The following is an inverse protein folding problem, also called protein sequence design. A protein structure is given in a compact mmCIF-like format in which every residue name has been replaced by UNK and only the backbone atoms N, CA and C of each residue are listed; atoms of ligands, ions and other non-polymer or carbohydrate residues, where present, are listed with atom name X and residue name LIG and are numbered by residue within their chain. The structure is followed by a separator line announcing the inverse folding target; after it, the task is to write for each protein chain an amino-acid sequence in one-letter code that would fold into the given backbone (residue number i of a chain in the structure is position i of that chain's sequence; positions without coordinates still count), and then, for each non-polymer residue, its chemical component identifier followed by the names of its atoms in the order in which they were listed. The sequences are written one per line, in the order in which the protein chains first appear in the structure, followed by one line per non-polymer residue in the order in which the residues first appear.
data_IF_784884479484
#
_entry.id   IF_784884479484
#
_cell.length_a   1.000
_cell.length_b   1.000
_cell.length_c   1.000
_cell.angle_alpha   90.00
_cell.angle_beta   90.00
_cell.angle_gamma   90.00
#
_symmetry.space_group_name_H-M   'P 1'
#
loop_
_entity.id
_entity.type
_entity.pdbx_description
1 polymer ?
#
# COMPACT_ATOMS: atom_id res chain seq x y z
N UNK A 1 3.38 -19.35 13.97
CA UNK A 1 4.24 -20.75 13.94
C UNK A 1 5.52 -20.96 13.24
N UNK A 2 6.72 -20.65 14.16
CA UNK A 2 8.14 -20.95 13.58
C UNK A 2 7.46 -22.82 12.58
N UNK A 3 8.55 -22.95 11.66
CA UNK A 3 8.70 -23.81 11.11
C UNK A 3 8.98 -24.98 11.72
N UNK A 4 9.21 -26.18 11.89
CA UNK A 4 9.56 -27.15 12.32
C UNK A 4 10.24 -27.71 11.07
N UNK A 5 11.26 -27.80 10.99
CA UNK A 5 11.95 -28.69 10.18
C UNK A 5 12.65 -27.33 9.04
N UNK A 6 12.90 -28.31 7.86
CA UNK A 6 13.39 -27.45 6.32
C UNK A 6 12.55 -27.78 5.40
N UNK A 7 12.48 -26.49 4.74
CA UNK A 7 11.30 -26.78 3.33
C UNK A 7 11.87 -25.69 2.41
N UNK A 8 11.97 -26.65 0.93
CA UNK A 8 12.80 -25.79 0.04
C UNK A 8 11.51 -25.82 -1.15
N UNK A 9 11.37 -24.88 -1.55
CA UNK A 9 10.00 -24.86 -2.59
C UNK A 9 10.84 -24.19 -4.11
N UNK A 10 10.91 -24.78 -5.14
CA UNK A 10 11.19 -24.19 -6.48
C UNK A 10 10.16 -23.47 -6.82
N UNK A 11 9.49 -22.38 -7.91
CA UNK A 11 8.69 -21.58 -8.49
C UNK A 11 9.15 -21.66 -9.88
N UNK A 12 8.03 -22.08 -10.85
CA UNK A 12 8.00 -21.56 -12.35
C UNK A 12 6.86 -21.47 -12.70
N UNK A 13 6.77 -20.52 -13.67
CA UNK A 13 5.27 -19.78 -13.96
C UNK A 13 5.63 -19.25 -15.41
N UNK A 14 4.53 -19.65 -16.45
CA UNK A 14 4.63 -18.71 -17.79
C UNK A 14 3.41 -18.15 -17.81
N UNK A 15 3.48 -16.89 -18.77
CA UNK A 15 1.57 -16.15 -19.01
C UNK A 15 2.10 -15.20 -19.90
N UNK A 16 0.97 -14.34 -20.03
CA UNK A 16 0.36 -13.53 -21.48
C UNK A 16 1.55 -12.69 -21.84
N UNK A 17 1.40 -11.98 -22.52
CA UNK A 17 2.57 -11.17 -22.95
C UNK A 17 4.51 -11.42 -22.48
N UNK A 18 4.64 -12.65 -22.70
CA UNK A 18 5.98 -13.17 -21.98
C UNK A 18 6.07 -13.55 -21.15
N UNK A 19 5.36 -13.23 -20.33
CA UNK A 19 5.54 -13.32 -18.36
C UNK A 19 5.91 -14.56 -17.85
N UNK A 20 7.16 -14.83 -18.09
CA UNK A 20 8.04 -15.36 -16.68
C UNK A 20 8.46 -15.22 -15.23
N UNK A 21 8.53 -16.17 -14.40
CA UNK A 21 8.59 -16.04 -13.20
C UNK A 21 9.19 -16.96 -12.69
N UNK A 22 10.45 -17.20 -12.12
CA UNK A 22 10.96 -18.13 -11.35
C UNK A 22 11.43 -17.80 -9.68
N UNK A 23 11.35 -18.70 -8.89
CA UNK A 23 11.16 -18.71 -7.96
C UNK A 23 12.00 -19.56 -7.47
N UNK A 24 12.48 -19.62 -5.82
CA UNK A 24 13.39 -20.53 -4.94
C UNK A 24 13.25 -19.68 -3.69
N UNK A 25 12.73 -20.94 -2.99
CA UNK A 25 12.56 -20.27 -1.14
C UNK A 25 12.68 -21.29 -0.31
N UNK A 26 13.37 -21.00 0.46
CA UNK A 26 14.08 -21.79 1.44
C UNK A 26 13.21 -21.62 2.97
N UNK A 27 12.55 -22.23 3.79
CA UNK A 27 12.21 -21.86 5.14
C UNK A 27 12.06 -23.04 6.28
N UNK A 28 12.86 -22.69 7.38
CA UNK A 28 12.82 -23.56 8.26
C UNK A 28 12.87 -23.27 10.01
N UNK A 29 13.06 -24.10 10.82
CA UNK A 29 13.29 -23.56 11.93
C UNK A 29 14.35 -24.57 12.79
N UNK A 30 15.10 -24.58 13.23
CA UNK A 30 16.01 -25.85 14.51
C UNK A 30 16.39 -24.46 15.41
N UNK A 31 16.70 -25.49 16.95
CA UNK A 31 17.33 -24.80 18.00
C UNK A 31 17.24 -23.38 18.46
N UNK A 32 15.77 -23.14 18.12
CA UNK A 32 15.77 -21.77 18.45
C UNK A 32 16.21 -20.77 17.24
N UNK A 33 16.55 -20.81 16.39
CA UNK A 33 16.46 -20.68 15.06
C UNK A 33 15.31 -20.80 14.47
N UNK A 34 14.99 -19.71 13.66
CA UNK A 34 14.10 -19.75 12.37
C UNK A 34 14.73 -18.95 11.22
N UNK A 35 14.15 -19.26 10.00
CA UNK A 35 14.82 -18.97 8.53
C UNK A 35 13.42 -18.77 7.57
N UNK A 36 13.30 -17.96 7.11
CA UNK A 36 13.07 -17.54 5.24
C UNK A 36 13.92 -16.77 4.40
N UNK A 37 13.89 -17.74 3.31
CA UNK A 37 15.07 -17.11 2.27
C UNK A 37 14.08 -17.14 1.04
N UNK A 38 14.03 -15.96 0.30
CA UNK A 38 13.57 -16.23 -1.13
C UNK A 38 14.04 -15.44 -1.88
N UNK A 39 14.78 -15.97 -3.31
CA UNK A 39 14.79 -15.25 -4.47
C UNK A 39 13.43 -15.32 -5.85
N UNK A 40 13.20 -14.62 -6.35
CA UNK A 40 11.98 -14.30 -7.65
C UNK A 40 12.48 -13.63 -8.53
N UNK A 41 12.62 -14.15 -10.01
CA UNK A 41 12.82 -13.41 -10.58
C UNK A 41 11.60 -13.32 -11.81
N UNK A 42 11.09 -11.82 -12.00
CA UNK A 42 9.94 -11.30 -12.89
C UNK A 42 10.26 -10.95 -13.97
N UNK A 43 9.77 -11.65 -15.51
CA UNK A 43 9.99 -10.87 -16.94
C UNK A 43 8.24 -10.72 -17.21
N UNK A 44 8.11 -9.44 -17.94
CA UNK A 44 7.35 -9.14 -18.98
C UNK A 44 7.34 -8.64 -20.03
N UNK A 45 7.37 -8.63 -21.67
CA UNK A 45 6.85 -7.83 -22.70
C UNK A 45 5.94 -6.76 -22.27
N UNK A 46 5.57 -5.94 -23.15
CA UNK A 46 4.73 -5.11 -23.42
C UNK A 46 3.11 -5.70 -23.29
N UNK A 47 1.71 -5.27 -22.51
CA UNK A 47 0.88 -5.91 -22.81
C UNK A 47 0.13 -5.35 -23.77
N UNK A 48 -1.15 -5.83 -23.94
CA UNK A 48 -2.08 -5.52 -24.80
C UNK A 48 -3.29 -5.48 -23.75
N UNK A 49 -3.92 -3.82 -23.86
CA UNK A 49 -5.26 -3.01 -23.12
C UNK A 49 -6.48 -4.26 -24.08
N UNK A 50 -7.66 -3.42 -23.19
CA UNK A 50 -8.95 -4.33 -23.17
C UNK A 50 -9.17 -3.95 -24.63
N UNK A 51 -8.83 -3.28 -25.42
CA UNK A 51 -8.92 -2.55 -27.02
C UNK A 51 -7.91 -3.21 -28.33
N UNK A 52 -6.99 -3.94 -27.37
CA UNK A 52 -6.08 -5.09 -28.17
C UNK A 52 -4.51 -3.64 -28.53
N UNK A 53 -4.80 -2.59 -28.07
CA UNK A 53 -3.54 -1.88 -28.47
C UNK A 53 -2.41 -2.22 -27.31
N UNK A 54 -1.18 -2.50 -28.11
CA UNK A 54 -0.03 -2.69 -27.14
C UNK A 54 0.44 -1.47 -26.57
N UNK A 55 0.54 -1.68 -24.99
CA UNK A 55 1.15 -0.65 -24.35
C UNK A 55 2.68 -0.80 -23.68
N UNK A 56 3.69 0.14 -23.95
CA UNK A 56 4.85 -0.07 -22.98
C UNK A 56 5.11 -0.34 -22.09
N UNK A 57 5.61 -1.58 -21.27
CA UNK A 57 5.17 -1.94 -20.11
C UNK A 57 6.40 -2.99 -19.85
N UNK A 58 7.01 -3.50 -20.32
CA UNK A 58 7.98 -4.48 -20.04
C UNK A 58 9.01 -4.05 -18.60
N UNK A 59 9.22 -5.52 -18.30
CA UNK A 59 9.54 -5.55 -16.69
C UNK A 59 10.71 -6.30 -16.51
N UNK A 60 11.41 -6.46 -15.93
CA UNK A 60 12.83 -7.22 -16.00
C UNK A 60 13.35 -6.85 -14.61
N UNK A 61 12.59 -7.84 -13.62
CA UNK A 61 12.86 -7.76 -11.59
C UNK A 61 13.17 -8.57 -11.21
N UNK A 62 14.06 -8.48 -10.28
CA UNK A 62 14.65 -9.54 -9.00
C UNK A 62 14.56 -8.41 -7.88
N UNK A 63 13.92 -9.72 -7.04
CA UNK A 63 13.70 -9.64 -5.69
C UNK A 63 14.07 -10.33 -4.77
N UNK A 64 14.85 -10.24 -3.67
CA UNK A 64 15.31 -11.06 -2.33
C UNK A 64 14.51 -10.82 -1.19
N UNK A 65 14.27 -11.86 -0.51
CA UNK A 65 13.64 -11.71 0.80
C UNK A 65 14.31 -12.79 1.95
N UNK A 66 14.51 -12.00 3.05
CA UNK A 66 15.69 -12.98 4.47
C UNK A 66 14.68 -12.90 5.59
N UNK A 67 14.25 -13.55 6.38
CA UNK A 67 14.45 -13.70 7.56
C UNK A 67 14.86 -14.51 8.37
N UNK A 68 15.64 -14.32 9.20
CA UNK A 68 16.67 -14.75 10.27
C UNK A 68 16.41 -14.36 11.56
N UNK A 69 15.26 -15.43 12.47
CA UNK A 69 15.09 -14.98 13.78
C UNK A 69 15.69 -16.21 14.96
N UNK A 70 16.08 -15.60 15.85
CA UNK A 70 16.73 -16.54 16.87
C UNK A 70 16.10 -16.16 18.31
N UNK A 71 15.89 -17.01 19.10
CA UNK A 71 15.89 -16.99 20.09
C UNK A 71 16.35 -16.97 21.17
N UNK A 72 17.25 -15.80 21.59
CA UNK A 72 18.66 -16.02 22.44
C UNK A 72 18.16 -16.57 24.03
N UNK A 73 16.84 -16.37 24.47
CA UNK A 73 15.99 -17.36 25.96
C UNK A 73 14.91 -17.28 25.30
N UNK A 74 14.11 -18.17 26.77
CA UNK A 74 12.34 -18.01 26.14
C UNK A 74 11.78 -16.56 26.90
N UNK A 75 12.18 -16.01 26.62
CA UNK A 75 11.73 -14.39 27.22
C UNK A 75 12.44 -13.47 25.77
N UNK A 76 13.42 -13.60 25.36
CA UNK A 76 14.09 -12.78 24.18
C UNK A 76 14.25 -13.55 22.90
N UNK A 77 13.77 -12.76 22.35
CA UNK A 77 13.79 -12.93 20.14
C UNK A 77 14.22 -12.12 19.52
N UNK A 78 15.43 -12.21 18.81
CA UNK A 78 16.20 -11.58 17.94
C UNK A 78 16.03 -11.68 16.70
N UNK A 79 15.65 -10.88 15.45
CA UNK A 79 15.18 -10.85 14.08
C UNK A 79 16.37 -10.11 13.32
N UNK A 80 16.27 -10.43 12.09
CA UNK A 80 16.97 -9.78 10.87
C UNK A 80 16.35 -9.92 9.79
N UNK A 81 15.29 -8.69 9.05
CA UNK A 81 14.73 -8.63 7.94
C UNK A 81 15.80 -8.15 7.17
N UNK A 82 16.22 -8.70 5.63
CA UNK A 82 15.78 -8.20 4.73
C UNK A 82 15.54 -8.24 3.40
N UNK A 83 14.88 -7.24 2.32
CA UNK A 83 14.16 -7.37 1.23
C UNK A 83 15.23 -5.82 0.79
N UNK A 84 15.44 -6.82 -0.88
CA UNK A 84 15.70 -5.99 -2.31
C UNK A 84 15.34 -6.41 -2.98
N UNK A 85 14.78 -5.27 -4.10
CA UNK A 85 14.06 -5.42 -5.24
C UNK A 85 14.38 -4.32 -6.43
N UNK A 86 15.35 -4.72 -7.16
CA UNK A 86 15.36 -4.20 -8.46
C UNK A 86 15.14 -4.65 -10.04
N UNK A 87 14.75 -3.40 -10.38
CA UNK A 87 13.76 -3.95 -11.50
C UNK A 87 14.41 -3.02 -12.95
N UNK A 88 13.84 -3.23 -14.10
CA UNK A 88 14.31 -2.19 -15.18
C UNK A 88 12.65 -2.29 -15.89
N UNK A 89 12.41 -1.01 -16.19
CA UNK A 89 10.57 -1.09 -16.94
C UNK A 89 10.84 -0.25 -18.16
N UNK A 90 9.70 -0.55 -18.50
CA UNK A 90 9.31 0.55 -19.72
C UNK A 90 7.75 0.62 -19.68
N UNK A 91 7.53 2.24 -19.87
CA UNK A 91 6.42 2.78 -19.26
C UNK A 91 5.98 3.88 -20.59
N UNK A 92 4.84 3.92 -20.78
CA UNK A 92 4.47 5.24 -21.74
C UNK A 92 2.53 5.28 -21.26
N UNK A 93 2.57 6.51 -21.07
CA UNK A 93 1.16 6.75 -21.30
C UNK A 93 0.35 6.66 -22.69
N UNK A 94 -1.11 5.90 -23.22
CA UNK A 94 -1.29 5.97 -24.06
C UNK A 94 -1.12 6.43 -25.35
N UNK A 95 -1.40 7.84 -25.23
CA UNK A 95 -1.42 9.24 -26.06
C UNK A 95 0.42 9.38 -26.15
N UNK A 96 1.17 9.43 -25.43
CA UNK A 96 2.29 9.50 -25.97
C UNK A 96 3.43 9.16 -26.39
N UNK A 97 2.58 8.10 -27.37
CA UNK A 97 2.99 6.84 -27.99
C UNK A 97 3.60 7.23 -29.06
N UNK A 98 3.63 8.75 -29.77
CA UNK A 98 4.54 9.00 -30.53
C UNK A 98 5.62 9.35 -30.25
N UNK A 99 5.99 9.11 -29.45
CA UNK A 99 7.27 9.50 -28.08
C UNK A 99 8.42 8.39 -27.96
N UNK A 100 9.91 8.05 -27.73
CA UNK A 100 10.46 6.98 -27.68
C UNK A 100 9.43 6.62 -26.22
N UNK A 101 9.68 5.42 -25.68
CA UNK A 101 9.14 4.70 -24.78
C UNK A 101 10.31 5.16 -23.46
N UNK A 102 9.54 5.79 -22.34
CA UNK A 102 10.13 6.10 -20.98
C UNK A 102 11.10 4.75 -20.62
N UNK A 103 11.67 5.28 -19.93
CA UNK A 103 12.31 4.13 -19.33
C UNK A 103 12.83 4.71 -17.57
N UNK A 104 12.47 3.08 -16.93
CA UNK A 104 12.97 3.53 -15.82
C UNK A 104 13.93 2.45 -14.71
N UNK A 105 14.68 2.76 -13.70
CA UNK A 105 15.44 1.58 -12.91
C UNK A 105 15.00 1.91 -11.68
N UNK A 106 14.75 0.82 -10.93
CA UNK A 106 14.24 0.73 -9.43
C UNK A 106 15.24 0.17 -8.66
N UNK A 107 15.74 0.76 -7.84
CA UNK A 107 16.81 -0.20 -6.91
C UNK A 107 16.21 0.18 -5.49
N UNK A 108 15.68 -0.56 -4.68
CA UNK A 108 15.30 -0.87 -3.13
C UNK A 108 15.79 -1.71 -2.05
N UNK A 109 15.89 -1.19 -1.41
CA UNK A 109 16.14 -2.30 -0.34
C UNK A 109 16.02 -1.95 0.99
N UNK A 110 15.29 -2.84 1.41
CA UNK A 110 15.07 -2.54 3.43
C UNK A 110 15.50 -3.43 4.08
N UNK A 111 16.39 -3.37 4.94
CA UNK A 111 17.39 -3.97 6.29
C UNK A 111 16.75 -3.85 7.94
N UNK A 112 16.15 -4.56 8.59
CA UNK A 112 15.61 -4.12 9.91
C UNK A 112 16.60 -5.22 10.98
N UNK A 113 16.66 -5.01 11.67
CA UNK A 113 16.61 -5.69 13.25
C UNK A 113 15.99 -5.59 14.27
N UNK A 114 15.01 -6.57 14.75
CA UNK A 114 14.26 -6.12 15.59
C UNK A 114 14.79 -7.01 16.97
N UNK A 115 14.27 -6.53 18.34
CA UNK A 115 14.81 -7.09 19.43
C UNK A 115 12.76 -7.37 20.38
N UNK A 116 12.75 -8.24 20.57
CA UNK A 116 11.35 -8.41 21.23
C UNK A 116 11.91 -9.11 22.61
N UNK A 117 11.73 -8.25 23.92
CA UNK A 117 11.83 -8.81 25.10
C UNK A 117 10.57 -9.03 26.01
N UNK A 118 10.44 -10.05 26.84
CA UNK A 118 9.24 -10.22 27.21
C UNK A 118 10.10 -9.78 28.89
N UNK A 119 9.84 -8.69 29.65
CA UNK A 119 10.68 -8.31 30.70
C UNK A 119 10.52 -8.87 31.61
N UNK A 120 9.15 -9.01 31.65
CA UNK A 120 7.96 -10.08 32.86
C UNK A 120 6.44 -10.18 32.40
N UNK A 121 6.06 -11.00 33.00
CA UNK A 121 4.47 -11.49 32.69
C UNK A 121 3.20 -10.23 32.44
N UNK A 122 3.74 -9.07 32.84
CA UNK A 122 2.95 -7.81 32.77
C UNK A 122 3.34 -7.04 31.36
N UNK A 123 5.20 -6.85 31.26
CA UNK A 123 5.45 -6.08 30.48
C UNK A 123 6.19 -6.17 28.84
N UNK A 124 6.42 -5.95 27.94
CA UNK A 124 7.04 -6.29 27.06
C UNK A 124 7.65 -5.07 26.44
N UNK A 125 8.75 -5.24 25.85
CA UNK A 125 9.68 -4.01 25.02
C UNK A 125 10.10 -4.64 23.14
N UNK A 126 9.62 -4.02 22.70
CA UNK A 126 10.35 -4.08 21.26
C UNK A 126 11.39 -3.11 20.80
N UNK A 127 12.49 -2.90 20.13
CA UNK A 127 13.28 -2.52 20.07
C UNK A 127 13.60 -2.69 18.58
N UNK A 128 13.39 -1.63 17.57
CA UNK A 128 13.93 -1.93 15.94
C UNK A 128 14.98 -0.94 15.41
N UNK A 129 16.02 -1.25 14.96
CA UNK A 129 16.54 -0.24 13.95
C UNK A 129 16.39 -0.47 12.36
N UNK A 130 16.13 0.41 11.50
CA UNK A 130 16.00 -0.37 10.26
C UNK A 130 16.36 1.07 9.12
N UNK A 131 17.17 0.44 8.20
CA UNK A 131 18.19 1.05 7.33
C UNK A 131 17.19 0.50 5.70
N UNK A 132 16.74 1.89 5.31
CA UNK A 132 16.07 1.35 3.66
C UNK A 132 16.85 2.73 2.73
N UNK A 133 16.98 1.80 1.37
CA UNK A 133 17.39 2.54 0.24
C UNK A 133 15.99 2.70 -0.78
N UNK A 134 15.26 3.74 -1.23
CA UNK A 134 14.99 3.95 -2.88
C UNK A 134 15.70 5.09 -3.60
N UNK A 135 15.71 4.26 -4.81
CA UNK A 135 16.79 4.80 -6.26
C UNK A 135 15.44 4.54 -7.11
N UNK A 136 15.68 5.65 -7.77
CA UNK A 136 14.66 5.79 -8.87
C UNK A 136 15.26 6.65 -10.10
N UNK A 137 15.82 5.77 -11.08
CA UNK A 137 16.29 6.22 -12.38
C UNK A 137 15.74 6.58 -13.48
N UNK A 138 15.37 7.38 -14.05
CA UNK A 138 14.00 7.86 -14.73
C UNK A 138 14.65 8.32 -16.49
N UNK A 139 14.41 7.94 -17.67
CA UNK A 139 14.51 8.54 -18.85
C UNK A 139 13.55 8.70 -19.55
N UNK A 140 12.70 9.97 -19.92
CA UNK A 140 11.33 10.37 -20.02
C UNK A 140 11.55 11.17 -21.46
N UNK A 141 10.67 11.01 -22.12
CA UNK A 141 10.45 11.60 -23.59
C UNK A 141 9.03 12.43 -23.81
N UNK A 142 9.25 13.43 -24.40
CA UNK A 142 8.07 14.05 -24.93
C UNK A 142 8.08 15.32 -25.66
N UNK A 143 7.35 16.51 -25.43
CA UNK A 143 7.54 17.33 -26.36
C UNK A 143 8.54 18.14 -25.87
N UNK A 144 8.37 18.41 -24.80
CA UNK A 144 8.95 19.27 -24.30
C UNK A 144 11.06 19.14 -23.09
N UNK A 145 11.20 17.44 -23.83
CA UNK A 145 12.68 16.81 -23.20
C UNK A 145 13.40 16.71 -24.57
N UNK A 146 14.85 17.02 -24.33
CA UNK A 146 15.62 16.67 -25.60
C UNK A 146 15.13 15.46 -26.28
N UNK A 147 15.50 15.44 -27.37
CA UNK A 147 15.63 14.28 -28.28
C UNK A 147 16.12 13.08 -27.43
N UNK A 148 17.51 13.11 -26.95
CA UNK A 148 18.08 12.09 -26.49
C UNK A 148 17.66 11.68 -24.97
N UNK A 149 16.52 12.39 -24.53
CA UNK A 149 15.82 12.24 -23.21
C UNK A 149 15.88 13.11 -22.35
N UNK A 150 15.23 13.25 -21.01
CA UNK A 150 15.04 13.35 -20.21
C UNK A 150 15.87 13.21 -18.91
N UNK A 151 17.36 12.64 -18.29
CA UNK A 151 17.15 11.61 -17.09
C UNK A 151 16.83 12.87 -16.11
N UNK A 152 15.96 11.65 -14.86
CA UNK A 152 15.88 12.42 -13.89
C UNK A 152 16.26 10.98 -12.80
N UNK A 153 17.34 11.78 -11.68
CA UNK A 153 17.16 10.14 -10.58
C UNK A 153 16.86 10.78 -9.48
N UNK A 154 16.33 10.11 -8.55
CA UNK A 154 16.02 10.79 -7.15
C UNK A 154 16.70 9.28 -6.28
N UNK A 155 17.06 10.15 -5.32
CA UNK A 155 17.34 8.99 -4.24
C UNK A 155 16.84 9.40 -3.01
N UNK A 156 16.91 8.51 -2.24
CA UNK A 156 16.05 8.39 -0.49
C UNK A 156 16.74 7.61 0.09
N UNK A 157 17.68 7.72 1.21
CA UNK A 157 18.29 7.01 2.50
C UNK A 157 17.66 7.24 3.37
N UNK A 158 17.18 6.27 4.15
CA UNK A 158 16.29 6.39 5.81
C UNK A 158 17.13 5.41 6.65
N UNK A 159 16.76 6.10 7.59
CA UNK A 159 17.26 5.74 9.12
C UNK A 159 15.81 5.62 9.82
N UNK A 160 15.68 4.28 10.15
CA UNK A 160 14.88 4.12 11.50
C UNK A 160 14.88 3.98 12.34
N UNK A 161 15.04 3.88 13.91
CA UNK A 161 15.21 3.51 15.61
C UNK A 161 13.63 3.80 15.75
N UNK A 162 13.25 2.81 16.43
CA UNK A 162 11.84 2.69 17.10
C UNK A 162 12.24 2.07 18.86
N UNK A 163 11.55 2.38 19.82
CA UNK A 163 11.41 1.44 20.87
C UNK A 163 10.07 1.79 21.44
N UNK A 164 9.13 0.25 21.59
CA UNK A 164 8.13 0.24 22.58
C UNK A 164 8.11 -0.42 23.48
N UNK A 165 7.65 0.03 24.68
CA UNK A 165 7.02 -0.79 26.01
C UNK A 165 5.41 -0.85 25.88
N UNK A 166 5.10 -1.96 25.89
CA UNK A 166 3.86 -2.34 26.70
C UNK A 166 3.84 -3.26 28.30
N UNK A 167 2.66 -2.06 28.81
CA UNK A 167 2.53 -2.65 30.35
C UNK A 167 1.20 -2.99 30.00
N UNK A 168 0.78 -3.84 31.43
CA UNK A 168 -0.66 -4.34 31.61
C UNK A 168 -0.57 -3.75 33.35
N UNK A 169 -1.79 -3.53 33.61
CA UNK A 169 -1.62 -2.65 34.81
C UNK A 169 -3.49 -2.96 35.13
N UNK A 170 -3.50 -4.28 35.68
CA UNK A 170 -4.96 -4.77 35.66
C UNK A 170 -5.94 -4.77 34.94
N UNK A 171 -6.52 -3.81 34.64
CA UNK A 171 -7.48 -3.43 33.39
C UNK A 171 -6.89 -2.71 32.40
N UNK A 172 -5.96 -2.17 31.99
CA UNK A 172 -5.40 -1.04 31.50
C UNK A 172 -3.96 -1.46 31.02
N UNK A 173 -3.86 -1.55 29.59
CA UNK A 173 -2.64 -1.67 28.29
C UNK A 173 -2.01 -0.80 28.18
N UNK A 174 -1.30 0.16 28.83
CA UNK A 174 -0.54 1.02 28.32
C UNK A 174 0.63 0.51 27.29
N UNK A 175 0.55 1.64 26.22
CA UNK A 175 1.79 1.26 25.31
C UNK A 175 2.62 2.98 25.21
N UNK A 176 3.63 2.77 25.39
CA UNK A 176 4.12 4.00 25.38
C UNK A 176 5.69 4.00 24.26
N UNK A 177 6.15 4.85 23.41
CA UNK A 177 7.10 4.98 22.42
C UNK A 177 7.58 5.85 22.02
N UNK A 178 8.71 5.40 21.72
CA UNK A 178 10.03 6.76 20.64
C UNK A 178 10.46 6.00 19.14
N UNK A 179 10.11 6.84 18.61
CA UNK A 179 10.62 6.91 17.24
C UNK A 179 11.94 8.31 16.82
N UNK A 180 12.41 7.59 16.10
CA UNK A 180 13.30 8.35 15.09
C UNK A 180 13.79 7.83 13.75
N UNK A 181 13.36 9.19 12.63
CA UNK A 181 13.64 8.89 11.57
C UNK A 181 14.05 10.03 11.19
N UNK A 182 15.39 9.65 9.89
CA UNK A 182 15.93 10.91 9.54
C UNK A 182 15.91 10.09 7.78
N UNK A 183 15.51 10.90 7.03
CA UNK A 183 15.68 10.94 5.82
C UNK A 183 16.70 11.82 4.55
N UNK A 184 17.62 11.13 3.89
CA UNK A 184 18.68 12.29 3.07
C UNK A 184 18.28 11.80 1.88
N UNK A 185 18.07 12.85 1.15
CA UNK A 185 17.08 12.70 -0.08
C UNK A 185 18.43 13.48 -1.26
N UNK A 186 18.37 13.05 -2.38
CA UNK A 186 19.06 13.63 -3.45
C UNK A 186 18.02 13.63 -4.62
N UNK A 187 18.19 14.61 -5.61
CA UNK A 187 17.35 14.88 -6.49
C UNK A 187 17.69 15.53 -7.95
N UNK A 188 18.20 14.94 -8.92
CA UNK A 188 19.18 15.20 -9.76
C UNK A 188 17.61 15.47 -11.12
N UNK A 189 18.17 16.66 -11.89
CA UNK A 189 17.20 15.93 -13.20
C UNK A 189 18.15 16.71 -14.37
N UNK A 190 18.77 15.86 -15.28
CA UNK A 190 19.86 16.47 -16.15
C UNK A 190 21.14 16.65 -16.00
N UNK A 191 21.44 18.10 -16.16
CA UNK A 191 23.03 18.50 -15.52
C UNK A 191 22.45 19.42 -14.55
N UNK A 192 21.14 19.39 -14.01
CA UNK A 192 20.89 20.50 -13.14
C UNK A 192 20.22 19.94 -11.85
N UNK A 193 21.32 19.88 -11.09
CA UNK A 193 21.44 19.15 -9.40
C UNK A 193 20.60 20.55 -9.04
N UNK A 194 18.87 19.97 -8.50
CA UNK A 194 18.20 20.27 -7.76
C UNK A 194 18.14 20.51 -6.40
N UNK A 195 18.73 19.38 -5.78
CA UNK A 195 18.84 18.79 -4.11
C UNK A 195 20.18 18.04 -4.43
N UNK A 196 20.99 18.62 -3.39
CA UNK A 196 22.39 17.64 -2.92
C UNK A 196 22.14 17.37 -1.52
N UNK A 197 21.88 16.13 -0.92
CA UNK A 197 21.95 15.90 0.75
C UNK A 197 20.75 16.30 1.03
N UNK A 198 19.59 16.56 1.03
CA UNK A 198 18.75 17.04 2.01
C UNK A 198 18.22 16.30 3.41
N UNK A 199 18.58 16.50 4.15
CA UNK A 199 18.75 15.65 5.61
C UNK A 199 16.76 16.15 6.07
N UNK A 200 15.68 15.35 5.93
CA UNK A 200 14.56 15.85 7.42
C UNK A 200 14.24 14.64 8.36
N UNK A 201 14.87 15.29 9.86
CA UNK A 201 14.58 14.56 10.44
C UNK A 201 13.13 14.59 10.95
N UNK A 202 13.15 13.27 11.84
CA UNK A 202 11.27 13.15 12.91
C UNK A 202 11.68 12.41 14.06
N UNK A 203 11.03 13.04 15.06
CA UNK A 203 10.69 12.66 16.39
C UNK A 203 9.87 12.48 16.80
N UNK A 204 9.49 11.02 17.24
CA UNK A 204 8.07 10.93 18.03
C UNK A 204 7.75 10.50 19.26
N UNK A 205 7.11 11.01 20.17
CA UNK A 205 6.92 10.02 21.15
C UNK A 205 5.66 9.78 21.37
N UNK A 206 4.93 8.59 21.81
CA UNK A 206 3.92 8.09 22.12
C UNK A 206 3.19 7.77 23.13
N UNK A 207 1.89 7.57 23.63
CA UNK A 207 1.26 7.08 25.05
C UNK A 207 -0.33 6.78 24.46
N UNK A 208 -0.25 5.47 24.53
CA UNK A 208 -2.04 5.16 24.82
C UNK A 208 -2.12 4.29 25.82
N UNK A 209 -2.98 4.43 26.59
CA UNK A 209 -3.96 3.37 27.08
C UNK A 209 -5.06 2.55 26.69
N UNK A 210 -5.14 1.28 26.67
CA UNK A 210 -6.46 0.57 26.41
C UNK A 210 -6.96 -0.26 27.26
N UNK A 211 -7.87 0.93 28.34
CA UNK A 211 -8.84 0.58 29.27
C UNK A 211 -10.14 -0.13 29.23
N UNK A 212 -9.96 -1.77 29.76
CA UNK A 212 -11.23 -2.48 29.77
C UNK A 212 -11.77 -2.21 30.98
N UNK A 213 -12.76 -0.91 30.49
CA UNK A 213 -13.87 0.06 31.95
C UNK A 213 -15.00 -1.56 32.42
N UNK A 214 -14.94 -2.24 31.13
CA UNK A 214 -16.12 -3.22 31.55
C UNK A 214 -15.89 -4.54 30.41
N UNK A 215 -15.86 -5.39 31.08
CA UNK A 215 -15.83 -6.94 30.26
C UNK A 215 -16.05 -6.54 28.57
N UNK A 216 -17.53 -5.71 28.33
CA UNK A 216 -17.70 -5.23 27.11
C UNK A 216 -17.68 -3.84 26.47
N UNK A 217 -17.26 -3.17 27.57
CA UNK A 217 -16.73 -1.61 26.96
C UNK A 217 -15.14 -1.67 27.09
N UNK A 218 -14.60 -1.52 26.12
CA UNK A 218 -12.94 -0.70 26.13
C UNK A 218 -13.04 0.51 25.26
N UNK A 219 -12.07 1.55 26.44
CA UNK A 219 -11.58 2.87 25.94
C UNK A 219 -10.24 2.71 25.36
N UNK A 220 -9.89 3.43 24.03
CA UNK A 220 -8.50 3.49 23.33
C UNK A 220 -8.71 4.83 23.65
N UNK A 221 -7.57 5.59 24.60
CA UNK A 221 -7.18 6.80 24.47
C UNK A 221 -5.56 6.71 24.00
N UNK A 222 -5.30 7.78 23.56
CA UNK A 222 -3.86 8.21 22.76
C UNK A 222 -3.29 9.24 21.95
N UNK A 223 -1.89 9.90 22.36
CA UNK A 223 -1.47 10.64 21.96
C UNK A 223 -0.39 10.61 21.33
N UNK A 224 0.19 11.12 20.19
CA UNK A 224 1.43 10.97 19.55
C UNK A 224 1.95 12.26 19.37
N UNK A 225 3.23 13.00 19.78
CA UNK A 225 3.51 14.03 19.55
C UNK A 225 4.86 13.97 18.92
N UNK A 226 4.85 14.47 17.42
CA UNK A 226 5.98 15.08 16.29
C UNK A 226 6.89 15.91 16.54
N UNK A 227 7.76 16.08 16.37
CA UNK A 227 8.96 16.98 16.16
C UNK A 227 9.82 17.11 14.75
N UNK A 228 9.16 17.35 13.95
CA UNK A 228 9.80 17.55 12.47
C UNK A 228 10.82 18.60 11.85
N UNK A 229 12.39 18.51 11.50
CA UNK A 229 13.52 19.47 11.44
C UNK A 229 13.11 20.67 10.78
N UNK A 230 11.67 20.52 9.54
CA UNK A 230 11.56 21.74 8.89
C UNK A 230 9.97 21.95 9.02
N UNK A 231 9.34 21.20 9.67
CA UNK A 231 8.12 21.69 9.96
C UNK A 231 7.38 21.93 11.69
N UNK A 232 8.14 21.65 12.39
CA UNK A 232 7.86 22.31 14.00
C UNK A 232 7.01 21.04 14.20
N UNK A 233 6.81 20.94 15.60
CA UNK A 233 6.00 20.27 16.33
C UNK A 233 4.49 19.85 15.89
N UNK A 234 3.81 19.03 15.69
CA UNK A 234 2.90 18.50 16.12
C UNK A 234 1.69 17.58 16.72
N UNK A 235 0.55 17.61 17.48
CA UNK A 235 0.22 16.64 18.42
C UNK A 235 -0.87 16.04 17.66
N UNK A 236 -0.81 14.58 17.84
CA UNK A 236 -2.02 14.21 17.44
C UNK A 236 -3.19 13.03 18.10
N UNK A 237 -4.06 13.44 18.32
CA UNK A 237 -4.83 12.90 19.91
C UNK A 237 -5.62 11.62 18.89
N UNK A 238 -5.71 10.84 19.55
CA UNK A 238 -7.16 9.54 19.17
C UNK A 238 -7.93 9.15 20.36
N UNK A 239 -8.84 8.85 20.38
CA UNK A 239 -9.88 8.16 21.16
C UNK A 239 -11.08 7.17 20.40
N UNK A 240 -10.84 6.02 20.82
CA UNK A 240 -11.86 5.26 20.52
C UNK A 240 -12.91 4.06 21.53
N UNK A 241 -13.84 4.60 21.43
CA UNK A 241 -14.86 3.81 22.38
C UNK A 241 -15.41 2.41 21.76
N UNK A 242 -15.32 0.80 21.97
CA UNK A 242 -15.76 -0.12 21.43
C UNK A 242 -16.75 -0.78 22.69
N UNK A 243 -18.30 -1.00 22.07
CA UNK A 243 -19.10 -1.88 23.20
C UNK A 243 -19.86 -3.24 22.57
N UNK A 244 -19.34 -3.82 23.56
CA UNK A 244 -19.51 -5.37 22.81
C UNK A 244 -21.51 -5.41 23.49
N UNK A 245 -22.39 -4.86 22.48
CA UNK A 245 -23.72 -5.06 22.75
C UNK A 245 -24.26 -5.99 23.28
N UNK A 246 -24.12 -7.04 22.29
CA UNK A 246 -24.10 -8.82 23.23
C UNK A 246 -22.91 -9.74 22.40
N UNK A 247 -22.80 -10.70 22.65
CA UNK A 247 -21.51 -11.44 22.40
C UNK A 247 -21.81 -11.76 20.75
N UNK A 248 -22.71 -11.33 20.02
CA UNK A 248 -22.08 -11.49 18.66
C UNK A 248 -22.48 -9.89 17.93
N UNK A 249 -22.75 -8.90 18.57
CA UNK A 249 -22.57 -7.58 17.64
C UNK A 249 -21.73 -6.83 19.19
N UNK A 250 -20.63 -5.89 18.13
CA UNK A 250 -20.12 -5.46 18.56
C UNK A 250 -20.12 -4.22 17.76
N UNK A 251 -20.16 -2.78 18.72
CA UNK A 251 -20.11 -1.09 18.03
C UNK A 251 -18.94 -0.43 18.20
N UNK A 252 -18.65 0.91 17.62
CA UNK A 252 -17.12 1.47 18.26
C UNK A 252 -17.56 2.89 17.49
N UNK A 253 -17.29 3.88 18.32
CA UNK A 253 -17.24 5.59 17.42
C UNK A 253 -15.65 5.55 17.63
N UNK A 254 -14.87 6.38 16.72
CA UNK A 254 -13.42 6.70 17.20
C UNK A 254 -13.13 8.21 16.63
N UNK A 255 -12.87 8.95 17.02
CA UNK A 255 -11.84 10.36 16.78
C UNK A 255 -10.71 10.14 16.68
N UNK A 256 -9.70 10.91 15.72
CA UNK A 256 -8.23 10.77 15.50
C UNK A 256 -7.58 11.58 14.58
N UNK A 257 -7.06 12.58 15.28
CA UNK A 257 -6.08 13.25 14.26
C UNK A 257 -4.87 12.97 13.44
N UNK A 258 -4.58 13.69 12.36
CA UNK A 258 -3.71 13.10 11.54
C UNK A 258 -2.46 14.30 11.20
N UNK A 259 -1.13 13.90 10.42
CA UNK A 259 -0.57 15.15 10.79
C UNK A 259 0.74 14.17 9.58
N UNK A 260 0.59 15.23 7.98
CA UNK A 260 1.36 14.38 7.22
C UNK A 260 2.88 15.57 6.74
N UNK A 261 3.60 15.93 6.58
CA UNK A 261 4.57 16.43 6.15
C UNK A 261 4.40 16.09 4.66
N UNK A 262 5.04 17.99 3.91
CA UNK A 262 5.29 17.30 2.41
C UNK A 262 6.74 16.98 2.17
N UNK A 263 6.58 15.80 0.95
CA UNK A 263 7.25 15.15 0.90
C UNK A 263 8.78 15.25 -0.09
N UNK A 264 9.94 15.39 -0.04
CA UNK A 264 11.11 16.01 -0.52
C UNK A 264 10.89 16.61 -1.93
N UNK A 265 10.50 15.19 -2.44
CA UNK A 265 9.73 15.79 -4.26
C UNK A 265 9.00 17.04 -4.23
N UNK A 266 8.11 16.84 -2.94
CA UNK A 266 6.83 18.26 -3.33
C UNK A 266 7.92 19.45 -2.93
N UNK A 267 8.59 19.20 -1.95
CA UNK A 267 9.60 20.80 -1.37
C UNK A 267 10.46 20.84 -2.76
N UNK A 268 10.85 20.40 -3.05
CA UNK A 268 12.03 20.90 -3.86
C UNK A 268 12.59 20.46 -5.10
N UNK A 269 11.57 19.27 -5.61
CA UNK A 269 11.65 19.17 -7.53
C UNK A 269 11.97 20.47 -8.15
N UNK A 270 12.26 20.47 -9.32
CA UNK A 270 13.50 21.40 -10.26
C UNK A 270 12.44 22.32 -10.68
N UNK A 271 10.86 22.03 -11.26
CA UNK A 271 10.01 23.08 -11.83
C UNK A 271 8.97 22.75 -10.55
N UNK A 272 8.26 21.72 -10.12
CA UNK A 272 6.90 21.79 -9.35
C UNK A 272 7.01 21.70 -7.75
N UNK A 273 8.32 21.66 -7.28
CA UNK A 273 8.66 22.14 -5.54
C UNK A 273 8.31 23.01 -5.28
N UNK A 274 8.11 23.42 -4.07
CA UNK A 274 7.45 24.64 -3.13
C UNK A 274 8.07 24.49 -1.80
N UNK A 275 9.02 24.70 -1.42
CA UNK A 275 9.49 24.63 -0.14
C UNK A 275 8.66 25.83 0.77
N UNK A 276 7.73 26.33 0.50
CA UNK A 276 6.75 27.11 1.50
C UNK A 276 5.36 26.14 1.48
N UNK A 277 5.55 25.08 0.51
CA UNK A 277 4.40 23.63 1.82
C UNK A 277 4.23 23.69 3.19
N UNK A 278 3.05 23.98 3.50
CA UNK A 278 2.67 23.85 4.95
C UNK A 278 2.23 22.12 5.20
N UNK A 279 2.13 21.46 6.17
CA UNK A 279 2.02 20.32 6.25
C UNK A 279 0.32 19.90 6.11
N UNK A 280 0.14 18.87 6.16
CA UNK A 280 -1.36 18.42 5.96
C UNK A 280 -1.87 17.68 7.08
N UNK A 281 -2.65 18.42 7.77
CA UNK A 281 -3.30 17.95 9.15
C UNK A 281 -5.41 17.40 8.89
N UNK A 282 -5.63 17.07 9.51
CA UNK A 282 -7.26 17.04 9.88
C UNK A 282 -7.24 16.22 10.56
N UNK A 283 -8.81 15.79 10.70
CA UNK A 283 -9.39 14.96 12.08
C UNK A 283 -10.31 13.52 10.98
N UNK A 284 -10.20 12.41 11.79
CA UNK A 284 -11.13 11.55 10.98
C UNK A 284 -12.14 11.28 11.88
N UNK A 285 -13.27 11.08 12.27
CA UNK A 285 -14.14 10.17 13.04
C UNK A 285 -15.27 9.55 12.20
N UNK A 286 -15.28 8.21 12.90
CA UNK A 286 -15.90 6.75 12.41
C UNK A 286 -16.76 6.51 13.67
N UNK A 287 -17.80 6.09 12.69
CA UNK A 287 -19.05 5.01 13.70
C UNK A 287 -19.00 3.63 13.01
N UNK A 288 -18.78 2.64 13.42
CA UNK A 288 -18.89 1.39 13.15
C UNK A 288 -19.88 -0.18 13.79
N UNK A 289 -20.25 -0.72 12.83
CA UNK A 289 -20.81 -2.21 13.89
C UNK A 289 -20.47 -3.30 13.04
N UNK A 290 -20.22 -4.29 13.51
CA UNK A 290 -19.81 -5.50 13.39
C UNK A 290 -20.88 -6.65 14.22
N UNK A 291 -21.87 -7.28 12.97
CA UNK A 291 -22.64 -8.42 13.88
C UNK A 291 -22.44 -9.84 12.88
N UNK A 292 -22.56 -10.99 13.90
CA UNK A 292 -22.32 -12.27 13.34
C UNK A 292 -23.96 -13.02 13.33
N UNK A 293 -24.44 -12.93 12.59
CA UNK A 293 -26.19 -13.70 12.19
C UNK A 293 -25.86 -14.50 12.69
N UNK A 294 -24.78 -15.54 13.02
CA UNK A 294 -24.71 -17.05 12.97
C UNK A 294 -24.60 -17.49 11.67
N UNK A 295 -24.66 -18.86 11.37
CA UNK A 295 -25.14 -19.63 10.04
C UNK A 295 -23.78 -18.97 9.23
N UNK A 296 -23.02 -18.80 9.61
CA UNK A 296 -21.91 -18.01 8.87
C UNK A 296 -21.89 -16.75 8.37
N UNK A 297 -22.94 -15.85 8.48
CA UNK A 297 -23.27 -14.40 8.19
C UNK A 297 -22.67 -13.84 8.63
N UNK A 298 -22.00 -12.87 8.70
CA UNK A 298 -21.69 -11.90 9.29
C UNK A 298 -22.00 -10.26 8.26
N UNK A 299 -21.83 -9.41 9.08
CA UNK A 299 -21.83 -8.10 8.65
C UNK A 299 -20.94 -7.20 9.31
N UNK A 300 -19.50 -6.14 8.39
CA UNK A 300 -19.36 -4.85 9.09
C UNK A 300 -19.82 -3.75 8.51
N UNK A 301 -20.28 -2.67 8.80
CA UNK A 301 -20.61 -1.50 8.31
C UNK A 301 -20.13 -0.32 9.18
N UNK A 302 -19.59 0.68 8.74
CA UNK A 302 -18.77 2.05 9.24
C UNK A 302 -19.80 3.18 8.12
N UNK A 303 -19.97 4.36 8.74
CA UNK A 303 -19.71 5.38 8.21
C UNK A 303 -18.50 6.42 9.15
N UNK A 304 -17.97 7.27 7.83
CA UNK A 304 -16.63 7.91 8.41
C UNK A 304 -17.02 9.10 7.88
N UNK A 305 -16.21 10.40 8.49
CA UNK A 305 -16.46 11.58 8.05
C UNK A 305 -14.72 12.29 8.24
N UNK A 306 -14.19 12.60 7.13
CA UNK A 306 -12.83 13.19 7.57
C UNK A 306 -12.63 14.58 7.06
N UNK A 307 -11.59 15.66 8.00
CA UNK A 307 -11.75 16.72 7.70
C UNK A 307 -10.02 16.95 7.54
N UNK A 308 -9.72 17.75 6.07
CA UNK A 308 -8.72 17.80 6.28
C UNK A 308 -8.25 18.86 5.97
N UNK A 309 -7.08 19.96 6.59
CA UNK A 309 -6.47 20.91 6.33
C UNK A 309 -5.04 21.23 5.11
N UNK A 310 -4.85 22.06 4.59
CA UNK A 310 -3.85 22.10 3.68
C UNK A 310 -3.11 21.15 2.76
N UNK A 311 -4.46 20.76 2.07
CA UNK A 311 -4.29 19.66 1.29
C UNK A 311 -3.41 20.15 0.04
N UNK A 312 -1.97 19.18 -0.69
CA UNK A 312 -1.29 19.77 -1.11
C UNK A 312 -1.82 19.23 -2.86
N UNK A 313 -1.61 20.28 -3.42
CA UNK A 313 -2.34 19.68 -5.01
C UNK A 313 -1.19 20.69 -5.81
N UNK A 314 -1.23 19.76 -6.97
CA UNK A 314 -0.54 20.21 -8.26
C UNK A 314 -1.58 21.15 -8.88
N UNK A 315 -0.94 22.64 -9.09
CA UNK A 315 -1.70 23.80 -9.47
C UNK A 315 -0.80 23.59 -11.10
N UNK A 316 -1.80 23.53 -12.16
CA UNK A 316 -0.90 23.17 -13.31
C UNK A 316 -0.73 24.27 -14.54
N UNK A 317 -1.64 25.79 -13.95
CA UNK A 317 -0.77 27.02 -14.45
C UNK A 317 0.63 27.39 -14.10
N UNK A 318 0.65 27.47 -12.78
CA UNK A 318 1.87 27.71 -11.92
C UNK A 318 3.02 26.78 -12.15
N UNK A 319 2.58 25.41 -12.52
CA UNK A 319 3.39 24.32 -12.41
C UNK A 319 4.06 23.98 -11.24
N UNK A 320 3.36 24.21 -10.23
CA UNK A 320 4.13 24.30 -8.71
C UNK A 320 2.89 23.38 -7.90
N UNK A 321 3.72 22.25 -6.68
CA UNK A 321 3.22 21.95 -5.72
C UNK A 321 2.49 23.13 -4.80
N UNK A 322 0.88 23.32 -4.35
CA UNK A 322 0.54 24.21 -3.21
C UNK A 322 -0.38 23.95 -2.52
N UNK A 323 -0.81 24.60 -1.70
CA UNK A 323 -1.50 24.02 -0.57
C UNK A 323 -3.07 24.41 -0.93
N UNK A 324 -4.12 23.87 -1.59
CA UNK A 324 -5.09 23.69 -1.93
C UNK A 324 -6.30 24.43 -1.49
N UNK A 325 -6.03 24.85 -0.04
CA UNK A 325 -7.18 24.60 1.49
C UNK A 325 -7.71 23.42 2.34
N UNK A 326 -9.05 23.49 2.50
CA UNK A 326 -9.45 22.59 3.30
C UNK A 326 -10.38 21.27 1.95
N UNK A 327 -10.25 20.32 2.92
CA UNK A 327 -11.21 18.90 1.89
C UNK A 327 -12.32 18.60 2.97
N UNK A 328 -13.45 18.39 2.66
CA UNK A 328 -14.15 17.45 3.22
C UNK A 328 -14.66 15.86 2.55
N UNK A 329 -14.10 15.28 3.19
CA UNK A 329 -14.69 13.88 3.08
C UNK A 329 -15.70 12.93 3.74
N UNK A 330 -16.32 12.02 3.34
CA UNK A 330 -17.44 11.33 4.18
C UNK A 330 -18.10 10.22 3.18
N UNK A 331 -18.23 8.92 3.97
CA UNK A 331 -18.69 7.87 3.04
C UNK A 331 -19.11 6.86 4.37
N UNK A 332 -19.42 5.89 3.60
CA UNK A 332 -19.97 4.41 4.06
C UNK A 332 -18.98 2.83 3.35
N UNK A 333 -18.71 2.77 4.43
CA UNK A 333 -18.08 0.88 4.43
C UNK A 333 -19.25 -0.34 4.66
N UNK A 334 -19.36 -0.90 3.67
CA UNK A 334 -20.36 -2.26 4.10
C UNK A 334 -19.20 -3.58 3.63
N UNK A 335 -19.42 -4.70 4.30
CA UNK A 335 -18.97 -5.60 4.17
C UNK A 335 -19.44 -6.85 4.73
N UNK A 336 -20.21 -7.80 3.87
CA UNK A 336 -21.07 -8.95 4.09
C UNK A 336 -20.25 -9.63 3.47
N UNK A 337 -19.96 -11.29 4.62
CA UNK A 337 -19.53 -12.36 4.42
C UNK A 337 -20.47 -13.49 4.79
N UNK A 338 -20.59 -14.45 3.56
CA UNK A 338 -21.00 -15.25 4.10
C UNK A 338 -20.56 -16.86 3.51
N UNK A 339 -20.40 -17.57 5.05
CA UNK A 339 -19.92 -19.16 4.68
C UNK A 339 -21.35 -20.28 4.52
N UNK A 340 -21.09 -20.65 3.03
CA UNK A 340 -22.17 -21.13 2.86
C UNK A 340 -22.22 -22.91 3.57
N UNK A 341 -21.34 -23.14 3.56
CA UNK A 341 -20.63 -24.78 4.41
C UNK A 341 -18.92 -24.49 4.56
N UNK A 342 -18.59 -25.77 4.33
CA UNK A 342 -17.16 -25.88 4.83
C UNK A 342 -15.94 -25.24 3.52
N UNK A 343 -16.70 -25.23 2.48
CA UNK A 343 -15.78 -24.94 0.91
C UNK A 343 -16.23 -23.60 0.33
N UNK A 344 -17.25 -23.33 0.25
CA UNK A 344 -18.03 -22.53 -0.23
C UNK A 344 -18.00 -20.78 1.15
N UNK A 345 -16.98 -19.43 0.43
CA UNK A 345 -17.30 -18.32 1.15
C UNK A 345 -17.60 -17.67 0.57
N UNK A 346 -18.85 -16.76 0.06
CA UNK A 346 -18.99 -15.38 -0.27
C UNK A 346 -18.68 -14.21 0.19
N UNK A 347 -18.45 -13.29 -0.87
CA UNK A 347 -17.93 -11.66 0.33
C UNK A 347 -18.08 -10.91 -0.74
N UNK A 348 -19.26 -9.54 -0.21
CA UNK A 348 -19.66 -8.76 -0.76
C UNK A 348 -18.92 -7.61 0.10
N UNK A 349 -18.50 -6.29 -0.46
CA UNK A 349 -17.70 -4.96 0.18
C UNK A 349 -18.08 -4.28 -0.56
N UNK A 350 -18.36 -3.25 -0.49
CA UNK A 350 -18.95 -1.69 -0.66
C UNK A 350 -18.45 -0.25 0.02
N UNK A 351 -17.47 0.52 -1.14
CA UNK A 351 -17.29 1.72 -0.01
C UNK A 351 -17.83 3.16 -1.19
N UNK A 352 -18.45 3.57 -0.65
CA UNK A 352 -19.01 4.90 -0.68
C UNK A 352 -18.17 5.88 -0.18
N UNK A 353 -17.44 7.51 -1.07
CA UNK A 353 -17.19 8.18 -0.53
C UNK A 353 -17.02 9.15 -1.33
N UNK A 354 -17.67 10.56 -0.66
CA UNK A 354 -17.80 11.73 -1.13
C UNK A 354 -17.01 12.84 -0.32
N UNK A 355 -16.15 13.60 -1.84
CA UNK A 355 -14.85 13.78 -1.40
C UNK A 355 -15.84 15.44 -1.90
N UNK A 356 -15.68 16.33 -0.85
CA UNK A 356 -16.21 17.81 -1.47
C UNK A 356 -15.71 18.64 -1.72
N UNK A 357 -15.61 19.71 -2.49
CA UNK A 357 -15.21 20.33 -3.34
C UNK A 357 -14.16 21.64 -2.99
N UNK A 358 -12.96 21.41 -3.18
CA UNK A 358 -12.22 22.27 -2.91
C UNK A 358 -12.45 23.72 -3.43
N UNK A 359 -11.68 24.36 -2.78
CA UNK A 359 -12.09 25.95 -2.88
C UNK A 359 -11.33 26.41 -4.33
N UNK A 360 -10.08 25.96 -4.93
CA UNK A 360 -9.33 26.41 -5.56
C UNK A 360 -9.91 25.35 -6.79
N UNK A 361 -10.68 26.31 -8.32
CA UNK A 361 -10.78 25.85 -9.46
C UNK A 361 -9.48 25.76 -10.44
N UNK A 362 -9.17 24.52 -10.35
CA UNK A 362 -8.04 24.13 -11.92
C UNK A 362 -6.62 23.74 -11.00
N UNK A 363 -6.71 23.07 -9.56
CA UNK A 363 -5.79 22.41 -9.57
C UNK A 363 -6.39 20.86 -8.83
N UNK A 364 -5.79 19.96 -9.37
CA UNK A 364 -5.65 18.65 -9.60
C UNK A 364 -5.10 18.22 -8.01
N UNK A 365 -6.77 18.15 -7.25
CA UNK A 365 -6.80 17.76 -6.33
C UNK A 365 -7.74 16.20 -6.14
N UNK A 366 -7.31 14.63 -6.02
CA UNK A 366 -8.22 13.35 -6.01
C UNK A 366 -9.25 13.78 -6.80
N UNK A 367 -8.79 14.02 -8.56
CA UNK A 367 -9.99 13.55 -8.83
C UNK A 367 -9.82 12.27 -9.41
N UNK A 368 -9.03 11.17 -9.15
CA UNK A 368 -8.64 9.90 -8.80
C UNK A 368 -9.45 8.80 -8.14
N UNK A 369 -10.20 9.29 -7.18
CA UNK A 369 -11.16 8.71 -6.47
C UNK A 369 -12.09 8.22 -6.77
N UNK A 370 -12.43 7.18 -7.37
CA UNK A 370 -14.14 6.58 -7.26
C UNK A 370 -15.15 6.69 -6.56
N UNK A 371 -16.30 7.36 -6.54
CA UNK A 371 -17.23 7.78 -5.61
C UNK A 371 -18.14 6.16 -4.91
N UNK A 372 -17.99 5.42 -5.74
CA UNK A 372 -18.55 3.85 -5.34
C UNK A 372 -17.07 2.78 -6.07
N UNK A 373 -17.20 2.09 -5.09
CA UNK A 373 -16.48 0.64 -5.08
C UNK A 373 -17.42 -0.31 -4.87
N UNK A 374 -16.99 -1.47 -5.35
CA UNK A 374 -17.45 -2.42 -5.03
C UNK A 374 -16.43 -3.83 -5.50
N UNK A 375 -16.37 -5.07 -4.31
CA UNK A 375 -15.68 -5.65 -4.41
C UNK A 375 -16.67 -7.19 -4.07
N UNK A 376 -17.02 -8.21 -4.88
CA UNK A 376 -17.49 -9.47 -4.93
C UNK A 376 -16.96 -10.24 -4.96
N UNK A 377 -16.62 -11.23 -3.91
CA UNK A 377 -15.94 -12.51 -4.34
C UNK A 377 -16.27 -13.37 -4.06
N UNK A 378 -16.23 -14.85 -4.34
CA UNK A 378 -16.60 -16.00 -4.36
C UNK A 378 -15.36 -17.32 -4.55
N UNK A 379 -15.54 -17.73 -3.11
CA UNK A 379 -14.18 -18.41 -2.78
C UNK A 379 -14.69 -19.97 -2.36
N UNK A 380 -13.80 -20.80 -3.59
CA UNK A 380 -13.79 -21.89 -3.09
C UNK A 380 -12.75 -23.43 -2.57
N UNK A 381 -12.88 -23.99 -1.16
CA UNK A 381 -11.67 -24.55 -1.04
C UNK A 381 -12.57 -25.81 -0.84
N UNK A 382 -11.56 -26.54 -0.95
CA UNK A 382 -11.13 -28.35 -0.51
C UNK A 382 -10.01 -28.64 0.23
N UNK A 383 -9.96 -29.74 0.19
CA UNK A 383 -8.61 -30.42 0.36
C UNK A 383 -7.40 -29.98 -0.27
N UNK A 384 -7.29 -30.52 -1.90
CA UNK A 384 -6.45 -29.78 -2.71
C UNK A 384 -6.73 -29.27 -4.13
N UNK A 385 -7.89 -28.20 -3.77
CA UNK A 385 -8.21 -27.28 -4.74
C UNK A 385 -8.65 -25.90 -3.50
N UNK A 386 -8.54 -25.17 -4.11
CA UNK A 386 -9.13 -23.72 -4.14
C UNK A 386 -8.89 -22.83 -5.11
N UNK A 387 -10.21 -21.94 -5.66
CA UNK A 387 -9.89 -21.20 -6.15
C UNK A 387 -10.65 -20.15 -5.82
N UNK A 388 -10.40 -18.50 -6.03
CA UNK A 388 -11.44 -17.38 -6.18
C UNK A 388 -11.66 -16.78 -7.18
N UNK A 389 -13.28 -16.17 -7.17
CA UNK A 389 -13.26 -15.00 -8.31
C UNK A 389 -13.82 -13.81 -7.73
N UNK A 390 -12.71 -13.04 -8.43
CA UNK A 390 -13.18 -11.57 -7.68
C UNK A 390 -13.52 -10.80 -9.05
N UNK A 391 -15.21 -9.85 -8.28
CA UNK A 391 -14.76 -8.60 -9.45
C UNK A 391 -15.14 -7.48 -8.74
N UNK A 392 -14.52 -6.75 -9.05
CA UNK A 392 -14.28 -5.27 -8.67
C UNK A 392 -15.01 -4.47 -9.54
N UNK A 393 -15.33 -3.54 -9.28
CA UNK A 393 -16.36 -2.42 -9.92
C UNK A 393 -15.99 -0.84 -9.39
N UNK A 394 -15.74 -0.16 -10.01
CA UNK A 394 -15.48 1.02 -10.06
C UNK A 394 -15.99 2.29 -10.54
N UNK A 395 -16.90 3.27 -9.80
CA UNK A 395 -18.75 4.01 -10.52
C UNK A 395 -17.95 5.30 -10.16
N UNK A 396 -18.51 6.41 -10.88
CA UNK A 396 -18.74 7.49 -10.37
C UNK A 396 -17.38 8.15 -9.90
N UNK A 397 -15.84 7.68 -10.96
CA UNK A 397 -14.79 8.41 -10.99
C UNK A 397 -14.66 9.91 -11.02
N UNK A 398 -14.60 10.70 -10.55
CA UNK A 398 -14.96 12.18 -11.20
C UNK A 398 -13.76 12.60 -10.98
N UNK A 399 -12.94 13.19 -12.53
CA UNK A 399 -11.73 13.70 -12.74
C UNK A 399 -11.90 15.60 -12.57
N UNK A 400 -11.23 16.40 -13.13
CA UNK A 400 -11.33 17.66 -12.61
C UNK A 400 -12.03 18.28 -13.70
N UNK A 401 -12.58 17.51 -14.85
CA UNK A 401 -12.90 17.50 -15.78
C UNK A 401 -14.08 16.61 -16.29
N UNK A 402 -15.19 16.15 -16.23
CA UNK A 402 -16.13 15.44 -16.16
C UNK A 402 -15.70 14.72 -17.95
N UNK A 403 -16.03 13.56 -18.24
CA UNK A 403 -15.52 12.59 -19.35
C UNK A 403 -14.21 13.12 -19.75
N UNK A 404 -12.96 13.29 -19.15
CA UNK A 404 -11.42 13.31 -19.27
C UNK A 404 -11.26 11.84 -19.33
N UNK A 405 -11.93 11.34 -18.84
CA UNK A 405 -11.74 9.60 -18.77
C UNK A 405 -12.72 9.10 -19.47
N UNK A 406 -12.08 7.80 -20.53
CA UNK A 406 -13.10 7.32 -21.30
C UNK A 406 -13.09 6.31 -20.33
N UNK A 407 -13.27 5.09 -19.09
CA UNK A 407 -13.26 4.62 -18.04
C UNK A 407 -13.69 5.07 -16.73
N UNK A 408 -14.91 6.12 -16.71
CA UNK A 408 -15.44 6.66 -15.37
C UNK A 408 -15.97 5.48 -14.45
N UNK A 409 -16.63 4.47 -15.64
CA UNK A 409 -17.55 3.30 -14.74
C UNK A 409 -16.92 2.32 -15.59
N UNK A 410 -16.50 0.92 -14.49
CA UNK A 410 -15.60 -0.36 -15.42
C UNK A 410 -16.19 -1.77 -13.95
N UNK A 411 -15.90 -2.84 -14.47
CA UNK A 411 -16.19 -4.32 -13.91
C UNK A 411 -14.65 -4.79 -14.12
N UNK A 412 -14.09 -5.38 -13.35
CA UNK A 412 -13.04 -5.79 -13.99
C UNK A 412 -13.39 -7.47 -12.71
N UNK A 413 -13.28 -8.69 -13.54
CA UNK A 413 -12.92 -10.09 -13.16
C UNK A 413 -11.99 -10.60 -13.00
N UNK A 414 -11.36 -11.22 -12.05
CA UNK A 414 -10.31 -11.97 -12.06
C UNK A 414 -10.57 -13.28 -11.46
N UNK A 415 -10.02 -14.94 -11.78
CA UNK A 415 -10.25 -15.67 -11.40
C UNK A 415 -8.61 -16.23 -10.65
N UNK A 416 -8.79 -16.89 -9.71
CA UNK A 416 -7.21 -17.57 -8.66
C UNK A 416 -7.54 -19.18 -8.94
N UNK A 417 -6.99 -19.82 -9.33
CA UNK A 417 -7.03 -21.57 -8.65
C UNK A 417 -5.51 -21.88 -8.03
N UNK A 418 -5.81 -22.94 -7.40
CA UNK A 418 -4.61 -23.73 -7.10
C UNK A 418 -5.31 -25.14 -6.90
N UNK A 419 -4.08 -26.14 -7.64
CA UNK A 419 -4.62 -27.28 -7.32
C UNK A 419 -3.39 -28.41 -6.44
N UNK A 420 -3.31 -28.89 -5.54
CA UNK A 420 -2.03 -29.90 -5.00
C UNK A 420 -2.02 -31.10 -5.81
N UNK A 421 -1.71 -31.18 -6.80
CA UNK A 421 -1.40 -32.70 -7.56
C UNK A 421 -0.77 -33.71 -6.83
N UNK A 422 0.14 -33.59 -6.02
CA UNK A 422 0.73 -34.37 -5.16
C UNK A 422 0.83 -33.78 -3.85
N UNK A 423 1.54 -34.48 -2.82
CA UNK A 423 1.71 -33.76 -1.48
C UNK A 423 2.61 -32.73 -1.45
N UNK A 424 3.90 -32.44 -2.75
CA UNK A 424 4.16 -31.75 -2.37
C UNK A 424 4.87 -31.06 -3.83
N UNK A 425 3.72 -31.02 -4.83
CA UNK A 425 3.61 -30.61 -6.39
C UNK A 425 2.30 -29.65 -6.10
N UNK A 426 2.18 -28.71 -6.36
CA UNK A 426 0.93 -27.96 -6.44
C UNK A 426 0.97 -26.73 -7.84
N UNK A 427 -0.08 -26.93 -8.93
CA UNK A 427 -0.43 -26.13 -9.99
C UNK A 427 -0.83 -24.97 -9.77
N UNK A 428 -0.78 -23.76 -10.36
CA UNK A 428 -1.72 -22.34 -9.97
C UNK A 428 -1.89 -22.13 -11.50
N UNK A 429 -3.44 -21.38 -11.69
CA UNK A 429 -3.66 -20.66 -12.92
C UNK A 429 -4.27 -19.46 -12.03
N UNK A 430 -4.02 -18.18 -12.67
CA UNK A 430 -4.43 -16.88 -12.45
C UNK A 430 -4.78 -16.69 -14.02
N UNK A 431 -6.45 -15.82 -13.64
CA UNK A 431 -6.93 -15.62 -15.27
C UNK A 431 -7.31 -13.44 -14.40
N UNK A 432 -6.72 -12.78 -15.40
CA UNK A 432 -7.09 -11.45 -14.56
C UNK A 432 -7.83 -10.89 -16.08
N UNK A 433 -8.85 -10.20 -15.62
CA UNK A 433 -9.48 -9.40 -16.20
C UNK A 433 -9.98 -10.18 -17.59
N UNK A 434 -10.62 -11.06 -16.95
CA UNK A 434 -11.79 -12.58 -17.87
C UNK A 434 -12.46 -12.02 -19.26
N UNK A 435 -13.15 -10.86 -18.74
CA UNK A 435 -14.04 -10.20 -19.75
C UNK A 435 -13.33 -9.69 -21.12
N UNK A 436 -11.94 -8.99 -20.72
CA UNK A 436 -11.11 -8.06 -21.62
C UNK A 436 -11.94 -6.78 -21.25
N UNK A 437 -11.93 -6.53 -20.18
CA UNK A 437 -12.68 -4.88 -20.44
C UNK A 437 -11.63 -4.25 -20.61
N UNK A 438 -11.58 -2.77 -20.87
CA UNK A 438 -10.77 -1.83 -21.33
C UNK A 438 -11.19 -0.64 -20.07
N UNK A 439 -9.69 -0.69 -19.23
CA UNK A 439 -10.18 0.60 -17.87
C UNK A 439 -8.97 1.32 -18.08
N UNK A 440 -8.12 2.26 -17.32
CA UNK A 440 -7.20 2.84 -16.70
C UNK A 440 -7.47 2.95 -15.25
N UNK A 441 -6.44 2.87 -14.75
CA UNK A 441 -6.16 3.20 -13.21
C UNK A 441 -5.43 3.98 -13.16
N UNK A 442 -5.27 4.83 -13.59
CA UNK A 442 -4.22 6.09 -13.40
C UNK A 442 -4.86 7.02 -14.47
N UNK A 443 -5.03 8.34 -14.69
CA UNK A 443 -5.03 9.46 -16.04
C UNK A 443 -4.26 10.53 -15.17
N UNK A 444 -3.91 11.85 -16.36
CA UNK A 444 -3.54 12.48 -15.54
C UNK A 444 -4.24 13.81 -16.75
N UNK A 445 -5.09 14.42 -16.07
CA UNK A 445 -5.67 15.78 -17.08
C UNK A 445 -4.57 17.17 -16.78
N UNK A 446 -4.35 16.91 -17.95
CA UNK A 446 -3.35 18.22 -18.48
C UNK A 446 -3.88 19.40 -18.93
N UNK A 447 -4.01 20.83 -18.93
CA UNK A 447 -5.35 21.55 -19.34
C UNK A 447 -4.85 22.21 -20.64
N UNK A 448 -5.49 21.89 -21.94
CA UNK A 448 -5.76 22.26 -22.64
C UNK A 448 -5.32 20.80 -23.82
N UNK A 449 -4.76 19.54 -23.10
CA UNK A 449 -4.12 18.59 -23.51
C UNK A 449 -5.76 17.21 -23.69
N UNK A 450 -5.88 16.45 -24.52
CA UNK A 450 -6.57 15.41 -24.38
C UNK A 450 -5.80 14.75 -22.74
N UNK A 451 -6.69 14.22 -21.84
CA UNK A 451 -5.73 13.73 -20.21
C UNK A 451 -5.05 12.52 -20.99
N UNK A 452 -3.97 12.54 -20.09
CA UNK A 452 -3.04 10.86 -20.26
C UNK A 452 -3.69 10.26 -19.06
N UNK A 453 -3.72 9.23 -19.85
CA UNK A 453 -4.01 7.73 -18.99
C UNK A 453 -3.20 6.56 -19.36
N UNK A 454 -3.42 6.00 -18.19
CA UNK A 454 -2.43 4.54 -18.21
C UNK A 454 -3.20 3.49 -17.86
N UNK A 455 -3.60 2.63 -19.63
CA UNK A 455 -4.44 1.86 -19.40
C UNK A 455 -3.99 0.24 -18.69
N UNK A 456 -4.65 -0.17 -18.35
CA UNK A 456 -4.40 -1.11 -17.56
C UNK A 456 -4.13 -2.55 -18.51
N UNK A 457 -3.69 -3.94 -18.20
CA UNK A 457 -4.01 -5.14 -19.24
C UNK A 457 -5.56 -5.17 -19.79
N UNK A 458 -5.45 -5.94 -20.72
CA UNK A 458 -6.57 -6.45 -21.05
C UNK A 458 -6.43 -8.04 -20.42
N UNK A 459 -7.24 -8.71 -21.50
CA UNK A 459 -7.36 -10.41 -20.30
C UNK A 459 -6.25 -10.80 -20.44
N UNK A 460 -5.64 -11.80 -19.56
CA UNK A 460 -4.67 -12.40 -19.35
C UNK A 460 -3.94 -13.24 -18.92
N UNK A 461 -3.40 -13.87 -18.89
CA UNK A 461 -3.20 -15.48 -17.94
C UNK A 461 -2.18 -16.03 -17.39
N UNK A 462 -1.58 -16.55 -16.32
CA UNK A 462 -0.58 -17.25 -15.81
C UNK A 462 -1.18 -18.42 -15.49
N UNK A 463 0.27 -19.03 -15.66
CA UNK A 463 0.25 -20.63 -15.16
C UNK A 463 0.99 -21.08 -14.45
N UNK A 464 1.44 -21.69 -13.17
CA UNK A 464 2.80 -22.23 -13.25
C UNK A 464 2.41 -23.33 -12.13
N UNK A 465 3.95 -24.28 -11.29
CA UNK A 465 3.93 -24.97 -11.13
C UNK A 465 4.97 -24.47 -9.94
N UNK A 466 4.47 -24.89 -8.39
CA UNK A 466 5.68 -24.69 -7.44
C UNK A 466 5.55 -26.40 -6.61
N UNK A 467 7.40 -26.80 -6.73
CA UNK A 467 7.36 -27.91 -6.21
C UNK A 467 8.24 -27.82 -5.18
N UNK A 468 7.93 -28.32 -3.55
CA UNK A 468 8.73 -28.58 -2.37
C UNK A 468 9.42 -29.92 -2.29
N UNK A 469 10.18 -29.61 -1.26
CA UNK A 469 11.26 -30.67 -0.90
C UNK A 469 11.74 -30.41 0.26
#
# INVERSE_FOLDING_TARGET
KKAQGMKTTLGIGYGSYGRQQYSIANAGGENGWDWRVKYQKDKSGDFKDGHGNTVPSRLDADSFNLHLGKDLSKVSYLALNFRSYKDSDHYQARHEMAYPVNKGNYDHFDGNVIWNVQIDDSTKNQMSIARSKYDYDLLTFGPWNPPTGQPYDFSVWTWKFSDQFDKKLGDHLLTAGFEFTKDDTTIKNGSIVSIDDRTLINRSFYLQDQWSILPTLKLTAGIRHDSNSAFGSHNSPSVSLGYDIDPVTHAYVSYSEYFITPTPNQLYAPIYGNTNLKPESGNTREIGIARDFGKGLSLTASYFKRHSKNRIGYHPMTYQNINVGDEDAHGWSLQLTKRVDSHWRARIGYTQTHVGKTEQRGVNVDGYLPEDQWNIGVDYRNRDFDSSLLARGIIGRSGPVRGAFPTDNYWVVDLAMNYQIADATKIYLKANNIFNQFYAEHSNVKFGSPGEWWTAPGRNFMIGVEQSF
#
